data_IF_496418686591
#
_entry.id   IF_496418686591
#
_cell.length_a   1.000
_cell.length_b   1.000
_cell.length_c   1.000
_cell.angle_alpha   90.00
_cell.angle_beta   90.00
_cell.angle_gamma   90.00
#
_symmetry.space_group_name_H-M   'P 1'
#
loop_
_entity.id
_entity.type
_entity.pdbx_description
1 polymer ?
#
# COMPACT_ATOMS: atom_id res chain seq x y z
N UNK A 1 23.89 -1.67 -2.93
CA UNK A 1 22.82 -1.58 -3.32
C UNK A 1 22.04 -1.92 -2.50
N UNK A 2 20.96 -1.31 -3.09
CA UNK A 2 19.71 -1.20 -2.11
C UNK A 2 19.02 -1.77 -2.57
N UNK A 3 18.57 -2.74 -2.04
CA UNK A 3 17.48 -3.52 -2.75
C UNK A 3 16.06 -2.56 -2.37
N UNK A 4 15.09 -2.40 -3.34
CA UNK A 4 14.05 -1.33 -3.23
C UNK A 4 13.26 -2.08 -2.23
N UNK A 5 13.17 -1.54 -1.15
CA UNK A 5 12.47 -2.14 -0.09
C UNK A 5 11.02 -1.29 -0.68
N UNK A 6 10.83 -0.84 -1.10
CA UNK A 6 9.29 -0.07 -1.39
C UNK A 6 8.58 -0.81 -2.67
N UNK A 7 7.47 -0.68 -2.26
CA UNK A 7 6.82 -0.95 -2.77
C UNK A 7 5.34 -0.59 -3.58
N UNK A 8 4.97 -0.58 -4.18
CA UNK A 8 3.91 0.26 -5.24
C UNK A 8 2.76 -0.50 -5.88
N UNK A 9 1.75 0.04 -6.15
CA UNK A 9 0.90 -0.39 -6.79
C UNK A 9 -0.44 0.34 -6.87
N UNK A 10 -0.85 0.12 -8.09
CA UNK A 10 -1.55 1.40 -9.04
C UNK A 10 -2.89 0.68 -9.84
N UNK A 11 -3.88 1.38 -9.55
CA UNK A 11 -5.02 0.69 -10.14
C UNK A 11 -6.20 2.29 -10.47
N UNK A 12 -6.65 2.32 -11.49
CA UNK A 12 -7.44 3.27 -11.56
C UNK A 12 -6.98 4.64 -10.82
N UNK A 13 -7.86 4.74 -10.54
CA UNK A 13 -7.44 6.49 -9.50
C UNK A 13 -6.91 5.77 -7.51
N UNK A 14 -6.61 4.79 -7.82
CA UNK A 14 -6.04 4.36 -6.48
C UNK A 14 -4.56 3.68 -6.30
N UNK A 15 -4.33 4.65 -5.52
CA UNK A 15 -2.65 3.67 -5.15
C UNK A 15 -2.11 3.39 -3.81
N UNK A 16 -1.16 3.04 -3.74
CA UNK A 16 -0.87 2.20 -2.76
C UNK A 16 1.08 1.95 -2.74
N UNK A 17 1.33 2.51 -1.11
CA UNK A 17 3.02 2.41 -1.69
C UNK A 17 3.22 1.29 -0.16
N UNK A 18 3.74 0.56 -0.09
CA UNK A 18 4.41 -0.03 0.83
C UNK A 18 5.50 0.37 1.47
N UNK A 19 6.34 0.89 2.45
CA UNK A 19 7.68 1.39 2.82
C UNK A 19 7.97 1.15 3.77
N UNK A 20 9.22 0.66 4.35
CA UNK A 20 9.65 0.41 5.48
C UNK A 20 9.71 1.42 6.69
N UNK A 21 9.22 0.81 7.69
CA UNK A 21 9.31 1.57 8.72
C UNK A 21 10.22 1.24 9.93
N UNK A 22 10.28 2.20 10.76
CA UNK A 22 11.57 1.93 11.84
C UNK A 22 10.83 0.63 12.99
N UNK A 23 9.77 0.42 13.16
CA UNK A 23 9.28 -0.89 13.87
C UNK A 23 8.52 -1.61 12.73
N UNK A 24 8.76 -2.02 11.27
CA UNK A 24 7.88 -2.68 10.99
C UNK A 24 7.70 -2.04 9.49
N UNK A 25 6.96 -2.46 9.28
CA UNK A 25 6.44 -1.78 7.31
C UNK A 25 4.79 -0.99 7.25
N UNK A 26 4.76 0.15 6.10
CA UNK A 26 3.68 0.69 6.72
C UNK A 26 3.39 0.65 5.06
N UNK A 27 1.58 0.48 4.96
CA UNK A 27 0.59 0.15 3.90
C UNK A 27 -0.02 1.93 3.59
N UNK A 28 0.22 2.81 2.46
CA UNK A 28 -0.13 3.86 2.57
C UNK A 28 -1.28 3.23 1.37
N UNK A 29 -2.54 3.99 1.47
CA UNK A 29 -3.72 3.90 0.07
C UNK A 29 -4.02 4.98 0.10
N UNK A 30 -3.93 5.46 -0.91
CA UNK A 30 -4.51 7.04 -1.39
C UNK A 30 -5.24 7.27 -2.36
N UNK A 31 -5.96 8.04 -2.57
CA UNK A 31 -6.81 8.15 -4.11
C UNK A 31 -6.18 9.10 -4.65
N UNK A 32 -5.64 9.07 -5.90
CA UNK A 32 -5.51 9.94 -6.85
C UNK A 32 -6.02 10.91 -7.42
N UNK A 33 -7.34 11.03 -7.89
CA UNK A 33 -8.24 12.16 -8.06
C UNK A 33 -9.65 11.99 -7.21
N UNK A 34 -10.18 12.47 -6.45
CA UNK A 34 -9.57 13.67 -6.37
C UNK A 34 -8.82 13.76 -5.18
N UNK A 35 -7.85 14.73 -4.84
CA UNK A 35 -7.00 14.13 -3.84
C UNK A 35 -7.07 14.06 -2.59
N UNK A 36 -6.74 13.40 -1.27
CA UNK A 36 -7.05 13.54 -0.19
C UNK A 36 -7.54 13.00 0.38
N UNK A 37 -8.04 11.73 0.03
CA UNK A 37 -8.59 10.38 0.96
C UNK A 37 -7.55 9.45 0.92
N UNK A 38 -7.34 8.82 1.82
CA UNK A 38 -5.98 7.74 1.89
C UNK A 38 -5.99 7.69 3.54
N UNK A 39 -5.02 6.66 3.79
CA UNK A 39 -5.31 5.75 4.95
C UNK A 39 -3.60 4.88 5.19
N UNK A 40 -2.92 5.16 5.93
CA UNK A 40 -2.01 4.61 6.66
C UNK A 40 -2.69 3.35 7.39
N UNK A 41 -1.54 2.24 7.52
CA UNK A 41 -1.68 0.62 8.50
C UNK A 41 -0.50 0.32 8.37
N UNK A 42 -0.02 -0.07 10.00
CA UNK A 42 1.44 -0.37 10.18
C UNK A 42 1.03 -2.26 10.29
N UNK A 43 2.27 -2.92 9.82
CA UNK A 43 2.62 -3.91 9.87
C UNK A 43 3.41 -4.48 10.44
N UNK A 44 3.80 -5.71 10.26
CA UNK A 44 4.99 -6.45 10.78
C UNK A 44 6.16 -7.10 10.21
N UNK A 45 5.68 -7.11 8.58
CA UNK A 45 6.10 -7.95 7.85
C UNK A 45 5.91 -6.81 6.26
N UNK A 46 6.66 -6.93 5.52
CA UNK A 46 6.11 -6.53 4.26
C UNK A 46 5.44 -7.90 3.66
N UNK A 47 5.35 -8.96 3.70
CA UNK A 47 4.43 -9.28 3.10
C UNK A 47 3.32 -9.32 3.64
N UNK A 48 2.93 -8.99 4.58
CA UNK A 48 1.55 -8.53 5.18
C UNK A 48 0.67 -7.13 4.44
N UNK A 49 1.86 -6.29 4.64
CA UNK A 49 1.77 -4.61 4.50
C UNK A 49 1.35 -5.26 2.79
N UNK A 50 1.94 -6.08 1.65
CA UNK A 50 1.31 -6.44 0.42
C UNK A 50 0.22 -6.94 0.04
N UNK A 51 0.21 -8.13 1.43
CA UNK A 51 -1.19 -8.41 0.93
C UNK A 51 -2.20 -7.81 1.34
N UNK A 52 -2.11 -7.01 2.25
CA UNK A 52 -3.16 -5.83 3.04
C UNK A 52 -3.70 -5.20 1.86
N UNK A 53 -2.69 -4.67 0.86
CA UNK A 53 -3.13 -3.87 -0.32
C UNK A 53 -3.53 -4.56 -1.31
N UNK A 54 -3.54 -5.59 -1.46
CA UNK A 54 -4.01 -6.24 -2.70
C UNK A 54 -5.47 -6.42 -2.46
N UNK A 55 -5.49 -7.49 -0.79
CA UNK A 55 -6.70 -7.41 -0.61
C UNK A 55 -8.37 -6.28 -0.25
N UNK A 56 -6.79 -5.47 -0.34
CA UNK A 56 -8.10 -3.78 -0.22
C UNK A 56 -8.55 -3.82 -1.76
N UNK A 57 -7.48 -3.65 -2.86
CA UNK A 57 -7.65 -3.85 -4.59
C UNK A 57 -8.65 -4.42 -4.88
N UNK A 58 -8.43 -5.85 -4.34
CA UNK A 58 -9.47 -6.90 -4.65
C UNK A 58 -10.98 -6.71 -4.32
N UNK A 59 -11.01 -6.06 -3.03
CA UNK A 59 -12.44 -6.42 -2.70
C UNK A 59 -12.94 -4.66 -3.30
N UNK A 60 -12.49 -3.86 -3.57
CA UNK A 60 -12.46 -2.41 -3.54
C UNK A 60 -13.34 -2.99 -5.41
N UNK A 61 -12.25 -3.80 -6.23
CA UNK A 61 -12.35 -3.91 -7.62
C UNK A 61 -12.72 -5.36 -8.29
N UNK A 62 -13.09 -6.05 -7.46
CA UNK A 62 -13.74 -7.03 -7.47
C UNK A 62 -12.67 -8.10 -8.42
N UNK A 63 -11.24 -8.01 -8.56
CA UNK A 63 -10.47 -8.72 -9.06
C UNK A 63 -9.19 -8.51 -8.96
#
# INVERSE_FOLDING_TARGET
MTEAEDWKYRRADLMAHVKKAEDGWKASIGIIKPIGAGFTKSFTSREEAIHFVLEYFYKKFGK
#
